data_IF_434993987159
#
_entry.id   IF_434993987159
#
_cell.length_a   1.000
_cell.length_b   1.000
_cell.length_c   1.000
_cell.angle_alpha   90.00
_cell.angle_beta   90.00
_cell.angle_gamma   90.00
#
_symmetry.space_group_name_H-M   'P 1'
#
loop_
_entity.id
_entity.type
_entity.pdbx_description
1 polymer ?
#
# COMPACT_ATOMS: atom_id res chain seq x y z
N UNK A 1 -1.53 -0.41 -10.73
CA UNK A 1 -0.68 -0.55 -11.54
C UNK A 1 0.04 0.18 -11.11
N UNK A 2 1.79 -0.60 -10.73
CA UNK A 2 3.08 0.16 -10.21
C UNK A 2 3.51 0.48 -11.71
N UNK A 3 4.41 0.93 -12.00
CA UNK A 3 5.37 1.06 -13.19
C UNK A 3 6.46 1.72 -12.61
N UNK A 4 7.40 0.73 -13.40
CA UNK A 4 9.27 0.91 -12.77
C UNK A 4 9.45 2.39 -14.18
N UNK A 5 9.83 3.42 -13.69
CA UNK A 5 10.23 4.50 -14.38
C UNK A 5 11.92 4.09 -14.23
N UNK A 6 12.04 4.33 -15.52
CA UNK A 6 13.80 4.61 -16.09
C UNK A 6 13.98 6.17 -16.17
N UNK A 7 14.21 6.90 -14.98
CA UNK A 7 14.43 8.20 -14.58
C UNK A 7 15.28 9.23 -15.55
N UNK A 8 16.14 8.48 -16.35
CA UNK A 8 16.96 8.92 -17.55
C UNK A 8 15.97 9.32 -18.33
N UNK A 9 15.22 8.37 -19.20
CA UNK A 9 14.78 8.38 -20.32
C UNK A 9 13.13 8.71 -20.29
N UNK A 10 12.27 8.32 -18.88
CA UNK A 10 11.37 9.04 -18.93
C UNK A 10 9.91 7.48 -19.49
N UNK A 11 10.79 6.76 -19.89
CA UNK A 11 9.92 5.80 -20.02
C UNK A 11 9.28 4.84 -18.81
N UNK A 12 8.15 4.79 -18.43
CA UNK A 12 7.83 4.07 -17.78
C UNK A 12 6.65 2.44 -18.41
N UNK A 13 7.33 1.91 -18.23
CA UNK A 13 6.84 0.26 -18.28
C UNK A 13 5.79 -0.50 -17.35
N UNK A 14 4.62 -0.89 -17.46
CA UNK A 14 3.83 -1.81 -16.46
C UNK A 14 5.00 -3.06 -15.99
N UNK A 15 4.89 -3.01 -14.79
CA UNK A 15 5.90 -4.23 -14.22
C UNK A 15 4.80 -5.52 -13.93
N UNK A 16 4.74 -6.46 -14.84
CA UNK A 16 3.92 -7.56 -14.69
C UNK A 16 3.85 -8.25 -12.59
N UNK A 17 2.76 -8.48 -12.09
CA UNK A 17 2.87 -9.13 -10.85
C UNK A 17 4.11 -10.21 -10.69
N UNK A 18 3.97 -11.33 -11.31
CA UNK A 18 4.84 -12.32 -11.81
C UNK A 18 6.55 -11.79 -11.35
N UNK A 19 6.76 -11.11 -11.86
CA UNK A 19 8.76 -10.41 -11.66
C UNK A 19 8.99 -10.22 -9.97
N UNK A 20 7.62 -9.47 -9.68
CA UNK A 20 7.80 -8.98 -8.02
C UNK A 20 8.46 -10.09 -7.29
N UNK A 21 8.40 -11.36 -7.48
CA UNK A 21 8.45 -12.44 -6.82
C UNK A 21 10.08 -12.89 -6.09
N UNK A 22 10.84 -12.43 -7.17
CA UNK A 22 12.05 -12.60 -6.44
C UNK A 22 12.81 -11.81 -5.17
N UNK A 23 12.49 -10.47 -5.49
CA UNK A 23 12.89 -9.69 -4.16
C UNK A 23 12.16 -9.64 -2.74
N UNK A 24 11.13 -10.37 -3.07
CA UNK A 24 10.55 -11.01 -1.65
C UNK A 24 10.97 -12.03 -1.19
N UNK A 25 11.27 -12.88 -2.06
CA UNK A 25 11.60 -14.41 -1.43
C UNK A 25 13.21 -14.32 -0.68
N UNK A 26 14.08 -13.25 -1.36
CA UNK A 26 15.60 -12.87 -0.87
C UNK A 26 15.51 -12.12 0.51
N UNK A 27 15.09 -11.27 0.88
CA UNK A 27 14.43 -10.38 2.07
C UNK A 27 13.86 -11.39 3.29
N UNK A 28 13.00 -12.41 3.04
CA UNK A 28 12.47 -13.03 3.60
C UNK A 28 13.38 -14.25 4.87
N UNK A 29 15.07 -14.65 4.07
CA UNK A 29 15.84 -15.55 4.50
C UNK A 29 16.17 -14.98 5.56
N UNK A 30 16.51 -13.91 6.07
CA UNK A 30 17.44 -13.45 6.86
C UNK A 30 17.08 -12.73 8.46
N UNK A 31 15.96 -11.92 8.22
CA UNK A 31 14.88 -11.53 9.06
C UNK A 31 13.87 -12.19 10.06
N UNK A 32 13.29 -13.32 9.20
CA UNK A 32 11.93 -13.99 9.59
C UNK A 32 13.12 -15.37 10.49
N UNK A 33 13.38 -15.93 11.14
CA UNK A 33 13.36 -16.92 11.52
C UNK A 33 12.47 -17.07 12.81
N UNK A 34 11.52 -18.01 12.73
CA UNK A 34 10.00 -18.73 13.57
C UNK A 34 8.94 -17.64 14.12
N UNK A 35 8.58 -17.07 12.90
CA UNK A 35 6.86 -17.22 12.58
C UNK A 35 7.01 -17.97 11.36
N UNK A 36 5.74 -18.88 11.92
CA UNK A 36 5.13 -19.28 10.34
C UNK A 36 4.34 -18.64 9.92
N UNK A 37 4.78 -18.73 8.46
CA UNK A 37 4.39 -17.77 7.36
C UNK A 37 3.31 -17.33 7.69
N UNK A 38 2.56 -18.55 7.64
CA UNK A 38 0.76 -18.11 7.90
C UNK A 38 0.49 -16.98 8.61
N UNK A 39 0.37 -17.39 10.03
CA UNK A 39 0.65 -16.42 11.51
C UNK A 39 0.98 -14.40 10.81
N UNK A 40 2.32 -14.45 10.40
CA UNK A 40 2.54 -13.26 9.72
C UNK A 40 1.61 -12.63 8.44
N UNK A 41 0.78 -13.63 7.71
CA UNK A 41 0.02 -13.20 6.41
C UNK A 41 -1.13 -12.67 6.99
N UNK A 42 -1.83 -13.57 7.72
CA UNK A 42 -2.94 -13.15 8.26
C UNK A 42 -2.78 -11.82 9.27
N UNK A 43 -2.04 -11.79 9.97
CA UNK A 43 -2.11 -10.62 10.29
C UNK A 43 -1.43 -9.39 10.22
N UNK A 44 -0.73 -9.42 8.78
CA UNK A 44 -0.85 -7.96 7.84
C UNK A 44 -1.95 -8.13 7.09
N UNK A 45 -3.04 -8.85 7.03
CA UNK A 45 -4.32 -8.57 6.58
C UNK A 45 -4.75 -7.78 7.12
N UNK A 46 -4.88 -7.93 8.59
CA UNK A 46 -5.84 -6.84 9.68
C UNK A 46 -5.56 -5.94 9.92
N UNK A 47 -3.72 -6.36 9.98
CA UNK A 47 -3.28 -4.78 10.28
C UNK A 47 -3.69 -3.82 8.83
N UNK A 48 -3.53 -4.16 7.55
CA UNK A 48 -3.88 -3.32 6.40
C UNK A 48 -5.83 -2.99 6.42
N UNK A 49 -6.12 -3.90 7.00
CA UNK A 49 -7.78 -3.12 6.66
C UNK A 49 -7.94 -2.53 8.53
N UNK A 50 -7.34 -2.57 8.99
CA UNK A 50 -7.76 -1.99 10.26
C UNK A 50 -6.99 -0.19 9.94
N UNK A 51 -6.04 -0.01 9.31
CA UNK A 51 -6.08 1.01 8.49
C UNK A 51 -6.23 1.72 7.74
N UNK A 52 -7.26 0.76 6.63
CA UNK A 52 -8.08 1.34 6.01
C UNK A 52 -8.80 1.42 6.21
N UNK A 53 -9.71 0.95 7.58
CA UNK A 53 -11.21 1.52 8.47
C UNK A 53 -10.61 2.52 8.84
N UNK A 54 -9.24 2.85 9.55
CA UNK A 54 -9.58 4.09 10.47
C UNK A 54 -9.11 5.14 9.80
N UNK A 55 -8.22 5.62 8.60
CA UNK A 55 -8.71 6.38 7.21
C UNK A 55 -9.22 6.40 6.79
N UNK A 56 -10.36 6.10 6.45
CA UNK A 56 -11.80 6.10 5.94
C UNK A 56 -12.64 6.92 6.45
N UNK A 57 -12.42 6.42 8.47
CA UNK A 57 -13.43 7.44 9.69
C UNK A 57 -13.22 8.31 9.92
N UNK A 58 -11.55 8.54 9.49
CA UNK A 58 -10.93 9.95 9.95
C UNK A 58 -10.09 11.06 8.47
N UNK A 59 -10.92 10.47 7.56
CA UNK A 59 -10.39 11.15 6.07
C UNK A 59 -10.79 12.33 6.40
N UNK A 60 -11.87 13.39 7.06
CA UNK A 60 -11.83 14.52 6.50
C UNK A 60 -10.87 15.57 7.27
N UNK A 61 -10.69 14.58 9.02
CA UNK A 61 -9.52 15.30 9.56
C UNK A 61 -8.66 15.06 9.34
N UNK A 62 -8.05 14.16 8.57
CA UNK A 62 -6.81 13.76 7.70
C UNK A 62 -7.09 14.78 6.52
N UNK A 63 -7.55 15.00 5.83
CA UNK A 63 -7.87 15.90 4.56
C UNK A 63 -7.07 17.56 4.96
N UNK A 64 -7.96 17.81 6.37
CA UNK A 64 -7.45 19.27 7.22
C UNK A 64 -6.52 19.10 7.48
N UNK A 65 -6.02 18.19 8.05
CA UNK A 65 -4.05 18.30 8.46
C UNK A 65 -3.39 18.52 7.34
N UNK A 66 -3.75 17.46 6.32
CA UNK A 66 -2.66 17.82 5.23
C UNK A 66 -3.09 19.31 4.19
N UNK A 67 -4.03 19.50 4.19
CA UNK A 67 -4.39 21.47 3.84
C UNK A 67 -3.39 21.94 4.95
N UNK A 68 -3.43 21.51 5.88
CA UNK A 68 -2.64 22.58 7.19
C UNK A 68 -1.18 22.26 6.81
N UNK A 69 -0.61 21.32 6.32
CA UNK A 69 1.09 21.04 6.41
C UNK A 69 1.26 21.24 5.11
N UNK A 70 0.99 20.74 4.25
CA UNK A 70 1.20 21.04 2.65
C UNK A 70 0.81 22.12 2.14
N UNK A 71 -0.50 23.21 2.67
CA UNK A 71 -0.37 24.31 2.02
C UNK A 71 -1.27 24.03 0.94
N UNK A 72 -1.99 23.17 0.60
CA UNK A 72 -2.72 22.64 0.14
C UNK A 72 -4.43 23.17 -0.03
N UNK A 73 -4.69 23.60 -1.06
CA UNK A 73 -6.39 23.79 -0.82
C UNK A 73 -7.02 22.53 -0.28
N UNK A 74 -8.33 22.42 0.73
CA UNK A 74 -9.09 21.26 1.25
C UNK A 74 -9.32 20.10 0.22
N UNK A 75 -9.81 21.03 -0.89
CA UNK A 75 -10.51 20.48 -1.87
C UNK A 75 -9.29 19.13 -2.69
N UNK A 76 -7.95 19.79 -3.15
CA UNK A 76 -6.67 19.06 -3.42
C UNK A 76 -6.35 17.88 -2.55
N UNK A 77 -6.55 18.22 -0.91
CA UNK A 77 -5.64 17.69 0.00
C UNK A 77 -7.07 16.26 0.32
N UNK A 78 -8.11 16.38 -0.15
CA UNK A 78 -8.95 15.62 0.02
C UNK A 78 -9.35 14.47 -0.91
N UNK A 79 -8.88 15.18 -2.55
CA UNK A 79 -8.47 13.67 -3.16
C UNK A 79 -7.48 13.25 -2.99
N UNK A 80 -6.41 13.80 -2.39
CA UNK A 80 -5.31 13.12 -2.00
C UNK A 80 -5.14 12.29 -0.95
N UNK A 81 -6.53 12.14 -0.41
CA UNK A 81 -7.04 11.40 1.04
C UNK A 81 -7.62 10.13 0.55
N UNK A 82 -8.38 10.62 -1.06
CA UNK A 82 -8.91 9.32 -1.60
C UNK A 82 -8.32 8.12 -2.00
N UNK A 83 -7.28 8.82 -2.93
CA UNK A 83 -5.77 8.30 -3.21
C UNK A 83 -5.08 7.50 -2.86
N UNK A 84 -5.11 8.11 -0.98
CA UNK A 84 -4.62 6.88 -0.41
C UNK A 84 -5.58 5.89 0.31
N UNK A 85 -6.95 6.44 0.82
CA UNK A 85 -7.70 5.22 0.87
C UNK A 85 -7.83 4.08 -0.45
N UNK A 86 -7.99 4.33 -1.49
CA UNK A 86 -7.97 3.89 -2.39
C UNK A 86 -6.55 2.49 -3.03
N UNK A 87 -5.08 3.01 -2.35
CA UNK A 87 -4.06 2.16 -2.21
C UNK A 87 -4.35 1.25 -1.09
N UNK A 88 -4.92 1.64 0.21
CA UNK A 88 -4.92 0.72 1.04
C UNK A 88 -5.69 -0.08 0.98
N UNK A 89 -6.84 -0.52 0.35
CA UNK A 89 -8.04 -0.77 -0.06
C UNK A 89 -7.37 -2.05 -1.68
N UNK A 90 -6.91 -1.64 -2.39
CA UNK A 90 -5.96 -2.38 -3.54
C UNK A 90 -4.73 -3.12 -2.69
N UNK A 91 -4.36 -2.91 -1.71
CA UNK A 91 -3.01 -3.42 -1.13
C UNK A 91 -4.14 -4.68 -0.35
N UNK A 92 -4.77 -4.43 0.44
CA UNK A 92 -5.59 -5.26 1.11
C UNK A 92 -6.46 -6.39 0.29
N UNK A 93 -6.99 -6.16 -1.02
CA UNK A 93 -7.28 -7.35 -1.70
C UNK A 93 -6.39 -7.67 -2.48
N UNK A 94 -5.12 -7.21 -2.71
CA UNK A 94 -4.16 -8.11 -3.09
C UNK A 94 -3.32 -9.37 -1.52
N UNK A 95 -3.46 -8.37 -0.86
CA UNK A 95 -3.29 -9.66 0.33
C UNK A 95 -4.31 -10.55 0.34
N UNK A 96 -5.27 -10.79 0.47
CA UNK A 96 -6.66 -11.28 0.66
C UNK A 96 -6.36 -12.44 -0.44
N UNK A 97 -5.90 -11.90 -2.22
CA UNK A 97 -5.96 -12.95 -3.25
C UNK A 97 -4.72 -13.69 -3.24
N UNK A 98 -3.88 -13.31 -2.75
CA UNK A 98 -2.10 -13.67 -2.32
C UNK A 98 -2.22 -14.87 -1.46
N UNK A 99 -3.04 -14.80 -0.59
CA UNK A 99 -3.13 -16.08 1.11
C UNK A 99 -4.24 -16.67 0.48
N UNK A 100 -4.92 -16.32 -0.11
CA UNK A 100 -5.89 -17.15 -0.86
C UNK A 100 -5.91 -18.35 -1.54
N UNK A 101 -4.67 -18.49 -2.47
CA UNK A 101 -4.15 -18.98 -3.67
C UNK A 101 -3.32 -20.15 -2.89
#
# INVERSE_FOLDING_TARGET
MRVVGNTRTGKYAPVKPRELFPLFSTLNSRIVKNVSSSECEEELVRVVLGITKKVHERKSELARLKALDCGKPLDEASWGMDDVVGCFEYCADLAVIYFSS
#
